data_IF_948576659063
#
_entry.id   IF_948576659063
#
_cell.length_a   1.000
_cell.length_b   1.000
_cell.length_c   1.000
_cell.angle_alpha   90.00
_cell.angle_beta   90.00
_cell.angle_gamma   90.00
#
_symmetry.space_group_name_H-M   'P 1'
#
loop_
_entity.id
_entity.type
_entity.pdbx_description
1 polymer ?
#
# COMPACT_ATOMS: atom_id res chain seq x y z
N UNK A 1 87.96 -20.98 26.78
CA UNK A 1 87.01 -19.59 26.69
C UNK A 1 85.87 -19.98 25.56
N UNK A 2 84.79 -20.20 26.20
CA UNK A 2 83.89 -19.92 25.39
C UNK A 2 82.45 -19.22 25.56
N UNK A 3 82.45 -18.23 24.49
CA UNK A 3 81.35 -16.90 24.21
C UNK A 3 79.99 -17.73 24.26
N UNK A 4 79.58 -17.63 25.25
CA UNK A 4 77.72 -17.72 24.66
C UNK A 4 77.06 -16.55 24.43
N UNK A 5 76.48 -16.51 23.47
CA UNK A 5 75.65 -16.07 22.29
C UNK A 5 74.54 -15.82 22.64
N UNK A 6 73.85 -14.84 23.87
CA UNK A 6 72.28 -14.68 23.78
C UNK A 6 71.75 -14.78 22.47
N UNK A 7 70.32 -14.82 22.25
CA UNK A 7 69.63 -14.29 21.42
C UNK A 7 68.17 -13.82 21.77
N UNK A 8 68.07 -12.84 22.21
CA UNK A 8 66.57 -12.47 22.53
C UNK A 8 65.80 -12.27 21.37
N UNK A 9 64.68 -13.18 21.48
CA UNK A 9 63.75 -13.00 20.25
C UNK A 9 62.32 -12.30 21.05
N UNK A 10 62.61 -11.29 20.68
CA UNK A 10 61.17 -9.76 20.83
C UNK A 10 60.09 -10.41 20.09
N UNK A 11 59.38 -10.58 20.83
CA UNK A 11 57.56 -10.75 20.38
C UNK A 11 56.95 -9.68 20.25
N UNK A 12 56.66 -9.73 18.83
CA UNK A 12 55.58 -8.55 18.49
C UNK A 12 53.90 -9.36 18.85
N UNK A 13 53.76 -8.28 19.97
CA UNK A 13 51.95 -8.66 20.17
C UNK A 13 51.27 -7.72 19.04
N UNK A 14 50.66 -8.36 17.90
CA UNK A 14 49.48 -7.50 17.47
C UNK A 14 48.22 -7.62 18.26
N UNK A 15 47.74 -6.96 18.55
CA UNK A 15 46.49 -6.17 19.08
C UNK A 15 45.77 -6.27 17.37
N UNK A 16 44.90 -7.16 17.73
CA UNK A 16 43.38 -7.00 16.81
C UNK A 16 42.77 -6.26 17.44
N UNK A 17 42.42 -4.99 16.48
CA UNK A 17 41.43 -4.17 16.63
C UNK A 17 39.88 -5.21 16.38
N UNK A 18 39.16 -5.29 16.99
CA UNK A 18 37.99 -5.78 16.52
C UNK A 18 36.87 -4.50 16.19
N UNK A 19 36.32 -4.35 15.23
CA UNK A 19 35.71 -3.33 14.61
C UNK A 19 34.48 -3.64 15.10
N UNK A 20 33.81 -3.67 16.18
CA UNK A 20 32.72 -3.72 16.96
C UNK A 20 31.72 -2.65 15.39
N UNK A 21 30.97 -4.03 14.65
CA UNK A 21 29.79 -3.42 14.36
C UNK A 21 29.22 -2.62 14.43
N UNK A 22 28.66 -1.36 14.58
CA UNK A 22 27.20 -1.30 15.05
C UNK A 22 25.78 -1.45 14.75
N UNK A 23 24.77 -1.81 15.12
CA UNK A 23 23.25 -2.37 14.56
C UNK A 23 23.30 -1.48 13.62
N UNK A 24 23.15 -1.66 12.93
CA UNK A 24 22.24 -0.49 11.78
C UNK A 24 20.95 -0.42 12.00
N UNK A 25 20.18 0.54 12.35
CA UNK A 25 18.84 0.05 12.97
C UNK A 25 18.23 0.47 11.17
N UNK A 26 18.41 -0.24 11.02
CA UNK A 26 17.47 -0.38 9.58
C UNK A 26 16.01 0.25 9.73
N UNK A 27 15.59 1.72 9.59
CA UNK A 27 14.65 3.05 9.46
C UNK A 27 13.83 1.52 8.69
N UNK A 28 12.41 1.07 9.22
CA UNK A 28 11.12 0.76 8.44
C UNK A 28 11.21 1.38 7.00
N UNK A 29 11.11 1.15 6.15
CA UNK A 29 10.51 1.65 5.15
C UNK A 29 8.97 1.87 5.01
N UNK A 30 8.54 3.18 5.11
CA UNK A 30 6.97 3.55 5.03
C UNK A 30 6.68 2.74 4.07
N UNK A 31 5.89 2.00 3.98
CA UNK A 31 4.57 1.51 3.18
C UNK A 31 4.28 2.67 1.70
N UNK A 32 4.83 2.39 0.53
CA UNK A 32 4.54 3.45 -0.39
C UNK A 32 2.76 3.96 -0.66
N UNK A 33 2.20 3.15 -0.03
CA UNK A 33 0.46 3.38 -0.16
C UNK A 33 -0.07 4.50 1.08
N UNK A 34 0.61 4.47 2.30
CA UNK A 34 0.59 5.35 3.40
C UNK A 34 0.52 6.33 2.70
N UNK A 35 -0.81 7.05 3.25
CA UNK A 35 -0.45 9.46 3.69
C UNK A 35 -2.25 9.45 2.62
N UNK A 36 -2.07 10.59 2.23
CA UNK A 36 -3.21 10.98 1.50
C UNK A 36 -3.60 10.83 0.11
N UNK A 37 -4.45 10.02 -0.56
CA UNK A 37 -4.22 10.56 -1.74
C UNK A 37 -5.19 11.29 -2.53
N UNK A 38 -5.50 12.23 -3.35
CA UNK A 38 -6.45 12.93 -3.98
C UNK A 38 -6.42 12.26 -5.39
N UNK A 39 -7.98 12.10 -6.07
CA UNK A 39 -8.21 11.85 -6.89
C UNK A 39 -8.10 13.07 -8.40
N UNK A 40 -7.25 12.39 -9.25
CA UNK A 40 -7.23 13.51 -10.32
C UNK A 40 -8.40 13.21 -11.51
N UNK A 41 -9.29 13.70 -11.63
CA UNK A 41 -10.24 13.70 -12.71
C UNK A 41 -9.90 13.84 -13.72
N UNK A 42 -8.72 14.86 -14.50
CA UNK A 42 -8.72 14.88 -15.78
C UNK A 42 -7.38 13.42 -16.45
N UNK A 43 -6.81 12.83 -15.28
CA UNK A 43 -6.01 11.55 -15.46
C UNK A 43 -7.20 10.51 -15.33
N UNK A 44 -8.62 10.58 -14.84
CA UNK A 44 -9.02 9.64 -14.53
C UNK A 44 -10.28 8.85 -15.87
N UNK A 45 -10.54 7.97 -15.88
CA UNK A 45 -11.65 7.40 -16.69
C UNK A 45 -12.46 6.71 -15.62
N UNK A 46 -13.54 7.23 -15.77
CA UNK A 46 -14.38 6.46 -14.54
C UNK A 46 -15.88 6.29 -15.56
N UNK A 47 -16.03 4.95 -15.76
CA UNK A 47 -17.18 4.51 -16.44
C UNK A 47 -18.23 3.70 -15.02
N UNK A 48 -17.92 3.50 -14.52
CA UNK A 48 -18.87 2.43 -13.51
C UNK A 48 -19.33 3.39 -12.24
N UNK A 49 -19.73 2.82 -11.33
CA UNK A 49 -20.17 3.44 -10.47
C UNK A 49 -19.43 4.69 -9.45
N UNK A 50 -18.37 4.80 -9.89
CA UNK A 50 -17.28 6.30 -10.02
C UNK A 50 -17.78 7.05 -10.48
N UNK A 51 -18.56 7.08 -12.33
CA UNK A 51 -19.09 8.16 -12.90
C UNK A 51 -19.43 9.26 -12.57
N UNK A 52 -19.16 10.45 -13.13
CA UNK A 52 -19.21 11.28 -12.54
C UNK A 52 -19.11 12.30 -11.28
N UNK A 53 -18.71 11.06 -10.16
CA UNK A 53 -17.90 11.93 -9.24
C UNK A 53 -16.85 12.75 -9.26
N UNK A 54 -17.14 14.02 -8.41
CA UNK A 54 -16.90 15.34 -8.19
C UNK A 54 -15.04 15.25 -7.28
N UNK A 55 -15.31 14.68 -6.46
CA UNK A 55 -13.85 14.67 -6.01
C UNK A 55 -13.71 13.28 -4.80
N UNK A 56 -12.89 12.92 -5.07
CA UNK A 56 -12.52 11.40 -4.20
C UNK A 56 -11.35 12.02 -3.18
N UNK A 57 -10.81 11.62 -2.09
CA UNK A 57 -9.77 11.70 -1.32
C UNK A 57 -9.54 9.79 -0.78
N UNK A 58 -8.36 9.01 -0.54
CA UNK A 58 -8.12 8.11 0.08
C UNK A 58 -6.91 8.63 1.19
N UNK A 59 -7.33 8.41 2.14
CA UNK A 59 -6.43 8.02 3.61
C UNK A 59 -6.02 6.45 4.00
N UNK A 60 -4.82 6.39 3.46
CA UNK A 60 -4.45 4.98 3.66
C UNK A 60 -3.44 5.03 5.00
N UNK A 61 -3.33 4.55 5.66
CA UNK A 61 -3.37 4.24 7.45
C UNK A 61 -3.15 2.83 7.96
N UNK A 62 -1.98 2.41 8.29
CA UNK A 62 -1.66 1.35 9.13
C UNK A 62 -1.06 1.21 9.65
N UNK A 63 -1.18 0.31 10.86
CA UNK A 63 0.17 -0.23 11.98
C UNK A 63 0.24 -1.59 11.51
N UNK A 64 1.60 -2.19 11.21
CA UNK A 64 1.93 -3.27 11.02
C UNK A 64 0.99 -4.28 10.04
N UNK A 65 0.43 -4.88 10.09
CA UNK A 65 -0.73 -5.79 9.35
C UNK A 65 -1.97 -5.00 9.15
N UNK A 66 -2.27 -4.42 10.38
CA UNK A 66 -3.67 -3.96 10.64
C UNK A 66 -4.01 -2.72 9.73
N UNK A 67 -4.87 -2.64 8.25
CA UNK A 67 -4.94 -1.37 7.78
C UNK A 67 -6.13 -1.12 8.16
N UNK A 68 -6.13 0.49 8.13
CA UNK A 68 -7.41 1.35 7.99
C UNK A 68 -7.46 2.50 7.19
N UNK A 69 -8.18 2.09 5.79
CA UNK A 69 -8.23 3.32 4.76
C UNK A 69 -9.65 3.53 4.62
N UNK A 70 -9.69 5.08 4.14
CA UNK A 70 -10.89 5.63 4.40
C UNK A 70 -10.97 6.69 2.98
N UNK A 71 -12.25 6.37 2.40
CA UNK A 71 -12.28 7.19 1.54
C UNK A 71 -13.34 7.95 1.98
N UNK A 72 -13.32 9.05 1.34
CA UNK A 72 -14.32 10.24 1.19
C UNK A 72 -14.52 10.73 0.10
N UNK A 73 -15.58 11.67 -0.07
CA UNK A 73 -15.94 12.50 -1.62
C UNK A 73 -16.88 12.78 -1.85
N UNK A 74 -17.11 13.72 -2.89
CA UNK A 74 -18.26 14.02 -3.77
C UNK A 74 -18.70 12.87 -4.53
N UNK A 75 -20.44 12.49 -4.89
CA UNK A 75 -20.43 11.99 -5.53
C UNK A 75 -21.20 12.51 -6.87
N UNK A 76 -22.07 11.98 -8.07
CA UNK A 76 -22.27 12.71 -9.42
C UNK A 76 -23.33 13.49 -9.13
N UNK A 77 -24.35 13.23 -7.70
CA UNK A 77 -25.09 14.71 -7.48
C UNK A 77 -24.74 15.08 -6.29
N UNK A 78 -23.41 15.49 -6.17
CA UNK A 78 -23.34 16.24 -4.95
C UNK A 78 -23.51 15.34 -3.72
N UNK A 79 -23.44 14.49 -3.11
CA UNK A 79 -23.74 14.39 -2.38
C UNK A 79 -22.41 13.85 -1.46
N UNK A 80 -22.26 13.87 -0.21
CA UNK A 80 -20.87 13.51 0.36
C UNK A 80 -20.85 11.69 0.44
N UNK A 81 -19.96 11.33 0.55
CA UNK A 81 -20.11 9.92 0.72
C UNK A 81 -18.72 9.38 1.21
N UNK A 82 -18.58 8.69 2.55
CA UNK A 82 -17.44 7.95 3.01
C UNK A 82 -17.52 6.74 2.98
N UNK A 83 -16.50 5.50 2.53
CA UNK A 83 -16.10 4.30 2.54
C UNK A 83 -15.17 3.80 3.76
N UNK A 84 -15.25 2.82 4.50
CA UNK A 84 -14.11 2.34 5.43
C UNK A 84 -13.50 1.00 5.30
N UNK A 85 -12.51 0.81 4.84
CA UNK A 85 -12.16 -1.03 4.62
C UNK A 85 -11.32 -0.95 5.93
N UNK A 86 -11.43 -1.97 6.71
CA UNK A 86 -10.60 -2.68 8.05
C UNK A 86 -9.95 -3.64 7.08
N UNK A 87 -8.71 -4.19 7.17
CA UNK A 87 -8.36 -5.05 5.97
C UNK A 87 -6.49 -5.45 6.62
N UNK A 88 -6.50 -6.87 6.29
CA UNK A 88 -5.01 -7.27 6.40
C UNK A 88 -4.53 -7.85 5.08
N UNK A 89 -3.10 -8.05 4.81
CA UNK A 89 -3.17 -8.48 3.17
C UNK A 89 -2.90 -9.68 3.16
N UNK A 90 -4.17 -10.61 4.07
CA UNK A 90 -4.53 -12.14 4.03
C UNK A 90 -4.79 -12.71 2.94
N UNK A 91 -5.79 -11.75 1.80
CA UNK A 91 -6.35 -12.46 0.56
C UNK A 91 -7.78 -12.58 1.30
N UNK A 92 -8.11 -13.03 2.54
CA UNK A 92 -9.83 -13.00 3.15
C UNK A 92 -10.34 -11.66 2.92
N UNK A 93 -11.74 -12.10 2.49
CA UNK A 93 -12.70 -10.67 3.04
C UNK A 93 -12.92 -10.22 4.61
N UNK A 94 -12.96 -8.74 4.50
CA UNK A 94 -13.00 -8.37 5.53
C UNK A 94 -13.74 -7.22 5.27
N UNK A 95 -14.68 -6.70 6.44
CA UNK A 95 -16.13 -5.83 6.20
C UNK A 95 -15.58 -4.39 5.78
N UNK A 96 -16.22 -4.21 4.69
CA UNK A 96 -16.14 -2.62 4.10
C UNK A 96 -17.87 -2.14 4.94
N UNK A 97 -17.53 -0.82 5.13
CA UNK A 97 -18.87 -0.17 5.49
C UNK A 97 -19.00 1.06 4.69
N UNK A 98 -20.10 1.53 4.55
CA UNK A 98 -20.20 2.92 3.80
C UNK A 98 -20.64 3.01 2.60
N UNK A 99 -20.11 1.79 1.82
CA UNK A 99 -20.22 1.18 0.34
C UNK A 99 -22.04 0.78 0.03
N UNK A 100 -22.67 1.36 -1.12
CA UNK A 100 -23.84 0.89 -1.58
C UNK A 100 -23.67 -0.23 -2.14
N UNK A 101 -22.37 -0.34 -2.81
CA UNK A 101 -21.69 -1.36 -3.85
C UNK A 101 -21.11 -2.64 -3.66
N UNK A 102 -20.74 -2.80 -2.20
CA UNK A 102 -19.94 -3.85 -2.05
C UNK A 102 -20.00 -3.75 0.29
N UNK A 103 -19.59 -5.05 0.45
CA UNK A 103 -20.07 -5.07 2.04
C UNK A 103 -18.44 -5.34 2.96
N UNK A 104 -18.24 -5.99 1.77
CA UNK A 104 -16.63 -6.78 2.22
C UNK A 104 -15.21 -6.40 0.93
N UNK A 105 -14.43 -6.36 1.00
CA UNK A 105 -13.26 -6.41 0.58
C UNK A 105 -11.98 -7.00 0.98
N UNK A 106 -11.27 -8.09 0.20
CA UNK A 106 -10.24 -8.97 0.38
C UNK A 106 -9.03 -8.40 -0.49
N UNK A 107 -7.75 -8.34 0.36
CA UNK A 107 -6.82 -7.38 -0.10
C UNK A 107 -5.70 -8.59 -0.19
N UNK A 108 -4.38 -8.38 -1.38
CA UNK A 108 -3.31 -9.21 -1.58
C UNK A 108 -2.33 -8.45 -1.70
N UNK A 109 -1.02 -8.61 -1.29
CA UNK A 109 -0.17 -7.42 -1.57
C UNK A 109 0.71 -8.21 -2.57
N UNK A 110 0.62 -7.70 -3.86
CA UNK A 110 1.69 -8.19 -4.91
C UNK A 110 3.16 -8.28 -4.39
N UNK A 111 3.33 -6.81 -4.37
CA UNK A 111 5.32 -6.52 -4.49
C UNK A 111 4.76 -5.09 -3.63
N UNK A 112 5.74 -4.39 -3.24
CA UNK A 112 5.98 -3.54 -2.31
C UNK A 112 5.08 -1.98 -2.77
N UNK A 113 4.76 -2.23 -4.24
CA UNK A 113 4.00 -0.94 -4.80
C UNK A 113 2.42 -1.40 -5.51
N UNK A 114 2.49 -3.21 -5.46
CA UNK A 114 1.35 -3.01 -5.63
C UNK A 114 0.03 -3.88 -4.98
N UNK A 115 -0.93 -3.87 -5.21
CA UNK A 115 -1.81 -4.29 -4.39
C UNK A 115 -3.26 -5.30 -5.18
N UNK A 116 -3.75 -5.64 -4.75
CA UNK A 116 -5.27 -6.58 -5.43
C UNK A 116 -6.16 -6.51 -4.48
N UNK A 117 -7.24 -6.46 -4.95
CA UNK A 117 -8.29 -6.52 -4.29
C UNK A 117 -9.79 -7.23 -4.83
N UNK A 118 -10.16 -7.69 -3.98
CA UNK A 118 -11.63 -8.48 -4.19
C UNK A 118 -12.87 -7.66 -3.42
N UNK A 119 -13.71 -7.28 -4.27
CA UNK A 119 -15.02 -6.60 -3.37
C UNK A 119 -16.28 -7.52 -3.68
N UNK A 120 -17.15 -7.92 -2.37
CA UNK A 120 -18.04 -8.64 -2.70
C UNK A 120 -19.36 -8.25 -1.86
N UNK A 121 -20.38 -8.50 -2.41
CA UNK A 121 -21.72 -7.98 -2.05
C UNK A 121 -22.75 -9.13 -1.71
N UNK A 122 -22.34 -9.45 -0.58
CA UNK A 122 -23.25 -10.46 -0.06
C UNK A 122 -22.81 -11.95 -0.66
N UNK A 123 -21.62 -11.73 -0.19
CA UNK A 123 -21.02 -13.11 -1.09
C UNK A 123 -20.51 -13.47 -1.73
N UNK A 124 -20.48 -12.44 -2.62
CA UNK A 124 -20.23 -12.38 -4.58
C UNK A 124 -19.32 -11.50 -4.80
N UNK A 125 -18.98 -12.15 -5.72
CA UNK A 125 -17.67 -11.19 -6.12
C UNK A 125 -18.46 -10.11 -7.35
N UNK A 126 -17.66 -8.92 -7.18
CA UNK A 126 -19.09 -7.54 -7.90
C UNK A 126 -17.76 -6.64 -8.45
N UNK A 127 -16.46 -6.75 -7.83
CA UNK A 127 -15.45 -6.06 -8.40
C UNK A 127 -14.15 -6.56 -8.11
N UNK A 128 -13.36 -6.39 -8.71
CA UNK A 128 -11.71 -6.89 -8.76
C UNK A 128 -10.79 -5.30 -8.89
N UNK A 129 -9.98 -5.17 -8.39
CA UNK A 129 -8.81 -3.82 -8.25
C UNK A 129 -7.47 -3.73 -8.11
N UNK A 130 -7.13 -3.43 -8.97
CA UNK A 130 -5.21 -3.09 -9.01
C UNK A 130 -4.80 -1.86 -8.69
N UNK A 131 -4.19 -2.12 -7.67
CA UNK A 131 -3.75 -0.42 -7.47
C UNK A 131 -2.23 -0.55 -7.68
N UNK A 132 -1.57 -0.02 -8.03
CA UNK A 132 -0.11 0.65 -8.27
C UNK A 132 0.27 2.02 -8.04
N UNK A 133 0.85 1.96 -6.95
CA UNK A 133 2.06 3.44 -6.69
C UNK A 133 3.15 3.38 -7.25
N UNK A 134 3.21 4.75 -8.16
CA UNK A 134 4.44 4.86 -9.20
C UNK A 134 5.92 4.77 -8.30
N UNK A 135 7.05 4.54 -8.80
CA UNK A 135 8.29 4.11 -8.14
C UNK A 135 8.79 5.80 -7.17
N UNK A 136 8.62 6.70 -8.17
CA UNK A 136 8.50 8.10 -7.17
C UNK A 136 7.54 8.68 -5.77
N UNK A 137 6.63 7.21 -5.69
CA UNK A 137 5.15 7.25 -4.19
C UNK A 137 4.65 8.44 -4.49
N UNK A 138 4.47 9.34 -6.11
CA UNK A 138 4.12 10.79 -5.66
C UNK A 138 2.24 9.96 -6.89
N UNK A 139 1.98 8.91 -7.03
CA UNK A 139 1.05 8.74 -8.22
C UNK A 139 0.54 7.36 -7.99
N UNK A 140 -1.01 7.48 -7.54
CA UNK A 140 -1.38 6.08 -7.33
C UNK A 140 -2.43 5.71 -8.50
N UNK A 141 -2.35 4.89 -8.93
CA UNK A 141 -3.36 3.86 -10.17
C UNK A 141 -4.14 3.01 -9.74
N UNK A 142 -5.03 2.81 -9.54
CA UNK A 142 -6.57 1.92 -9.16
C UNK A 142 -6.71 1.59 -10.88
N UNK A 143 -6.80 0.45 -11.04
CA UNK A 143 -7.53 -0.13 -12.44
C UNK A 143 -8.75 -0.84 -11.22
N UNK A 144 -9.91 -1.15 -11.80
CA UNK A 144 -11.08 -1.48 -11.31
C UNK A 144 -11.89 -2.15 -12.49
N UNK A 145 -12.33 -3.60 -12.52
CA UNK A 145 -13.24 -3.97 -13.13
C UNK A 145 -14.57 -4.57 -12.38
N UNK A 146 -15.63 -4.87 -12.79
CA UNK A 146 -16.73 -5.12 -12.39
C UNK A 146 -18.11 -4.97 -13.22
N UNK A 147 -19.19 -5.19 -12.16
CA UNK A 147 -20.06 -5.10 -12.74
C UNK A 147 -21.37 -4.37 -12.29
N UNK A 148 -22.09 -3.12 -12.25
CA UNK A 148 -23.17 -2.68 -11.61
C UNK A 148 -23.79 -2.78 -11.49
N UNK A 149 -25.09 -2.48 -10.51
CA UNK A 149 -26.37 -3.03 -10.21
C UNK A 149 -27.38 -3.04 -11.39
N UNK A 150 -27.01 -2.96 -12.43
CA UNK A 150 -27.81 -2.94 -13.61
C UNK A 150 -27.35 -4.00 -14.31
N UNK A 151 -26.14 -5.15 -13.97
CA UNK A 151 -25.85 -6.13 -14.56
C UNK A 151 -24.46 -5.41 -15.67
N UNK A 152 -24.41 -4.46 -16.08
CA UNK A 152 -23.14 -3.48 -17.14
C UNK A 152 -22.16 -3.81 -16.55
N UNK A 153 -21.27 -4.37 -17.28
CA UNK A 153 -19.78 -4.53 -17.04
C UNK A 153 -18.94 -2.88 -17.31
N UNK A 154 -18.16 -2.56 -16.33
CA UNK A 154 -17.18 -1.62 -17.26
C UNK A 154 -15.69 -1.69 -16.13
N UNK A 155 -15.09 -0.75 -16.26
CA UNK A 155 -13.49 -0.89 -16.57
C UNK A 155 -13.20 0.56 -15.81
N UNK A 156 -13.32 1.11 -14.71
CA UNK A 156 -12.16 2.06 -14.32
C UNK A 156 -10.98 2.32 -14.29
N UNK A 157 -10.30 3.74 -14.52
CA UNK A 157 -8.98 3.98 -14.08
C UNK A 157 -9.21 4.78 -13.21
N UNK A 158 -8.37 4.76 -12.11
CA UNK A 158 -8.79 6.25 -11.36
C UNK A 158 -7.19 6.38 -11.05
N UNK A 159 -6.67 7.57 -11.50
CA UNK A 159 -5.53 7.99 -10.78
C UNK A 159 -5.19 9.26 -9.45
N UNK A 160 -4.59 8.86 -8.59
CA UNK A 160 -5.06 9.61 -7.62
C UNK A 160 -3.15 10.25 -7.40
N UNK A 161 -3.29 11.70 -7.01
CA UNK A 161 -1.53 12.40 -6.72
C UNK A 161 -1.47 12.52 -5.55
N UNK A 162 -0.67 12.20 -4.60
CA UNK A 162 -0.25 12.50 -3.10
C UNK A 162 -0.23 13.77 -2.76
N UNK A 163 -0.72 14.12 -1.60
CA UNK A 163 -0.37 15.23 -0.93
C UNK A 163 0.35 15.17 0.52
#
# INVERSE_FOLDING_TARGET
MTRRTIIMLTGMALLGLAFAGSPQVALAQSDPFDGIWQMNLAKSNLTGPLAGWKSMTLYFHGEGQNRRDTFVGIDAQGNPASVVYMHIYDGQPHPTTGSPNFDASAYTRVDAHTINTSRMKAGKLVQTDTGVVSQDGKTLTVTGKGTDASGREYNDVVVLDKQ
#
